data_IF_210706339266
#
_entry.id   IF_210706339266
#
_cell.length_a   1.000
_cell.length_b   1.000
_cell.length_c   1.000
_cell.angle_alpha   90.00
_cell.angle_beta   90.00
_cell.angle_gamma   90.00
#
_symmetry.space_group_name_H-M   'P 1'
#
loop_
_entity.id
_entity.type
_entity.pdbx_description
1 polymer ?
#
# COMPACT_ATOMS: atom_id res chain seq x y z
N UNK A 1 25.51 -29.98 54.95
CA UNK A 1 26.37 -28.90 54.55
C UNK A 1 25.22 -28.10 53.70
N UNK A 2 24.58 -27.07 54.35
CA UNK A 2 23.64 -26.25 53.55
C UNK A 2 24.46 -24.92 53.18
N UNK A 3 23.89 -24.00 52.40
CA UNK A 3 22.54 -23.89 51.80
C UNK A 3 23.14 -22.90 50.67
N UNK A 4 22.46 -22.47 48.97
CA UNK A 4 21.30 -20.87 49.49
C UNK A 4 21.44 -20.84 47.78
N UNK A 5 20.12 -20.82 47.31
CA UNK A 5 19.66 -19.85 46.33
C UNK A 5 20.46 -18.59 46.49
N UNK A 6 20.00 -17.74 44.71
CA UNK A 6 19.69 -16.36 44.43
C UNK A 6 19.44 -16.04 43.32
N UNK A 7 17.96 -16.18 42.85
CA UNK A 7 17.44 -15.07 41.53
C UNK A 7 18.00 -13.87 41.90
N UNK A 8 18.66 -13.13 41.04
CA UNK A 8 18.74 -11.58 40.74
C UNK A 8 18.43 -11.31 39.53
N UNK A 9 16.91 -10.02 39.95
CA UNK A 9 16.63 -9.24 38.86
C UNK A 9 17.74 -8.14 38.63
N UNK A 10 17.93 -7.66 37.33
CA UNK A 10 18.79 -6.33 37.28
C UNK A 10 17.95 -5.34 36.65
N UNK A 11 17.40 -4.53 36.88
CA UNK A 11 17.02 -3.03 36.29
C UNK A 11 18.66 -2.25 36.56
N UNK A 12 18.63 -1.59 35.34
CA UNK A 12 19.66 -0.45 35.05
C UNK A 12 19.12 0.67 34.17
N UNK A 13 18.31 1.81 35.45
CA UNK A 13 18.78 3.02 35.14
C UNK A 13 20.06 3.37 34.61
N UNK A 14 20.09 4.60 34.51
CA UNK A 14 21.07 5.24 34.39
C UNK A 14 21.63 6.02 33.03
N UNK A 15 21.97 7.53 32.39
CA UNK A 15 21.30 8.78 33.15
C UNK A 15 22.19 9.40 32.12
N UNK A 16 21.69 10.61 32.04
CA UNK A 16 21.70 11.84 30.66
C UNK A 16 23.29 12.37 31.02
N UNK A 17 24.29 12.08 30.21
CA UNK A 17 25.36 13.26 29.72
C UNK A 17 25.46 14.07 28.88
N UNK A 18 25.68 15.04 28.99
CA UNK A 18 25.79 16.42 28.14
C UNK A 18 27.17 16.19 27.43
N UNK A 19 27.40 16.32 26.21
CA UNK A 19 29.06 16.20 25.58
C UNK A 19 28.91 16.62 24.78
N UNK A 20 29.90 17.60 23.79
CA UNK A 20 30.05 18.56 22.69
C UNK A 20 31.51 17.56 22.16
N UNK A 21 31.12 17.25 21.02
CA UNK A 21 32.49 16.94 20.52
C UNK A 21 32.15 16.20 18.72
N UNK A 22 32.35 16.78 17.61
CA UNK A 22 32.77 16.84 16.66
C UNK A 22 33.32 15.31 16.26
N UNK A 23 32.63 15.11 14.81
CA UNK A 23 33.54 14.19 13.63
C UNK A 23 32.29 13.18 12.80
N UNK A 24 32.32 13.52 11.46
CA UNK A 24 31.80 13.23 10.15
C UNK A 24 31.77 11.73 10.20
N UNK A 25 31.21 10.95 9.64
CA UNK A 25 30.72 9.86 9.08
C UNK A 25 29.68 9.77 8.82
N UNK A 26 29.44 9.45 6.86
CA UNK A 26 28.23 9.13 6.26
C UNK A 26 27.93 8.51 6.23
N UNK A 27 26.27 8.09 6.30
CA UNK A 27 25.78 7.22 5.21
C UNK A 27 24.12 7.47 5.08
N UNK A 28 23.97 7.61 3.81
CA UNK A 28 23.49 8.10 3.14
C UNK A 28 22.00 7.33 3.34
N UNK A 29 21.33 8.76 4.14
CA UNK A 29 19.81 8.38 4.63
C UNK A 29 18.71 9.05 3.38
N UNK A 30 17.73 8.21 2.82
CA UNK A 30 16.88 9.08 2.30
C UNK A 30 15.96 9.65 3.33
N UNK A 31 15.96 10.78 3.23
CA UNK A 31 15.25 11.77 4.04
C UNK A 31 13.98 12.06 4.09
N UNK A 32 12.75 11.20 4.64
CA UNK A 32 11.21 11.35 4.51
C UNK A 32 11.36 12.57 5.58
N UNK A 33 10.66 13.69 4.65
CA UNK A 33 10.09 14.96 5.59
C UNK A 33 8.87 14.86 5.92
N UNK A 34 8.17 15.07 7.57
CA UNK A 34 6.80 15.24 7.82
C UNK A 34 7.09 16.56 8.13
N UNK A 35 5.79 17.27 7.60
CA UNK A 35 5.14 18.56 7.27
C UNK A 35 4.07 18.32 8.76
N UNK A 36 4.39 18.83 10.12
CA UNK A 36 3.56 18.88 11.09
C UNK A 36 3.52 20.74 10.77
N UNK A 37 2.20 20.52 10.90
CA UNK A 37 1.64 22.57 10.59
C UNK A 37 1.15 22.39 12.53
N UNK A 38 1.28 23.17 12.90
CA UNK A 38 0.90 24.00 14.16
C UNK A 38 0.68 24.90 14.73
N UNK A 39 -1.36 25.42 14.63
CA UNK A 39 -1.39 26.98 15.10
C UNK A 39 -1.76 27.20 16.52
N UNK A 40 -1.47 27.47 17.27
CA UNK A 40 -1.91 27.67 18.93
C UNK A 40 -2.52 28.59 18.67
N UNK A 41 -3.62 28.46 19.48
CA UNK A 41 -4.97 29.51 19.65
C UNK A 41 -5.64 29.42 21.19
N UNK A 42 -5.42 30.32 22.25
CA UNK A 42 -5.53 29.78 24.06
C UNK A 42 -6.73 29.33 24.25
N UNK A 43 -6.41 28.60 25.12
CA UNK A 43 -7.72 28.28 26.16
C UNK A 43 -9.11 27.53 26.02
N UNK A 44 -9.22 26.43 26.01
CA UNK A 44 -9.99 25.68 26.75
C UNK A 44 -9.81 24.19 26.43
N UNK A 45 -8.86 22.93 26.63
CA UNK A 45 -9.27 21.71 26.57
C UNK A 45 -9.37 21.26 25.45
N UNK A 46 -8.57 21.55 24.58
CA UNK A 46 -8.74 20.67 23.42
C UNK A 46 -7.37 20.17 23.22
N UNK A 47 -8.26 18.50 23.08
CA UNK A 47 -7.12 17.73 22.61
C UNK A 47 -6.78 18.09 21.01
N UNK A 48 -5.56 17.96 21.06
CA UNK A 48 -4.98 18.44 19.87
C UNK A 48 -4.79 17.86 19.05
N UNK A 49 -5.77 18.28 18.01
CA UNK A 49 -5.73 17.11 16.31
C UNK A 49 -4.81 17.28 15.79
N UNK A 50 -3.79 16.70 15.87
CA UNK A 50 -2.32 16.16 14.73
C UNK A 50 -3.17 15.85 13.25
N UNK A 51 -3.21 16.73 12.64
CA UNK A 51 -3.15 16.49 11.25
C UNK A 51 -1.84 16.36 10.30
N UNK A 52 -1.79 14.80 9.82
CA UNK A 52 -0.74 14.28 9.32
C UNK A 52 -0.71 13.88 8.12
N UNK A 53 -0.22 15.10 7.14
CA UNK A 53 0.02 14.56 5.61
C UNK A 53 1.20 13.69 5.23
N UNK A 54 1.09 12.56 4.88
CA UNK A 54 2.53 11.70 4.24
C UNK A 54 3.26 12.32 3.03
N UNK A 55 4.05 12.29 2.46
CA UNK A 55 4.69 13.17 1.77
C UNK A 55 5.96 12.92 0.90
N UNK A 56 6.39 12.43 -0.38
CA UNK A 56 7.35 12.07 -0.81
C UNK A 56 7.72 12.98 -2.04
N UNK A 57 8.38 13.73 -2.24
CA UNK A 57 8.67 14.46 -2.95
C UNK A 57 7.66 15.31 -3.21
N UNK A 58 6.71 15.61 -4.71
CA UNK A 58 5.68 16.50 -4.90
C UNK A 58 4.48 15.56 -4.53
N UNK A 59 4.98 14.59 -4.97
CA UNK A 59 3.29 13.57 -3.93
C UNK A 59 3.17 13.49 -2.56
N UNK A 60 1.86 13.82 -2.54
CA UNK A 60 0.94 13.22 -1.49
C UNK A 60 -0.02 11.59 -1.21
N UNK A 61 0.55 10.85 0.27
CA UNK A 61 -0.24 9.61 0.36
C UNK A 61 -2.18 9.82 0.63
N UNK A 62 -2.32 9.12 -0.49
CA UNK A 62 -4.22 9.19 -0.67
C UNK A 62 -4.30 8.08 0.22
N UNK A 63 -3.61 6.71 0.02
CA UNK A 63 -3.84 5.29 0.28
C UNK A 63 -2.52 4.41 0.25
N UNK A 64 -2.85 3.39 1.48
CA UNK A 64 -1.91 2.95 1.86
C UNK A 64 -2.28 1.46 2.41
N UNK A 65 -2.13 0.43 1.61
CA UNK A 65 -2.52 -1.00 2.02
C UNK A 65 -1.44 -1.95 2.25
N UNK A 66 -1.64 -2.70 3.41
CA UNK A 66 -0.94 -3.95 3.58
C UNK A 66 -1.03 -5.16 2.83
N UNK A 67 -0.14 -5.81 2.86
CA UNK A 67 -0.62 -7.34 2.26
C UNK A 67 -0.54 -8.17 3.60
N UNK A 68 -1.48 -9.24 3.86
CA UNK A 68 -1.41 -10.36 4.69
C UNK A 68 -2.22 -9.86 6.18
N UNK A 69 -2.79 -8.83 6.15
CA UNK A 69 -3.69 -8.32 7.48
C UNK A 69 -4.64 -8.56 7.80
N UNK A 70 -5.85 -9.35 7.01
CA UNK A 70 -6.42 -10.14 6.83
C UNK A 70 -7.89 -8.69 6.82
N UNK A 71 -7.38 -7.50 6.25
CA UNK A 71 -8.18 -6.73 6.23
C UNK A 71 -8.82 -6.32 4.34
N UNK A 72 -9.85 -5.92 3.74
CA UNK A 72 -10.19 -5.35 2.79
C UNK A 72 -9.57 -4.39 2.78
N UNK A 73 -8.98 -4.25 1.25
CA UNK A 73 -8.49 -3.12 0.43
C UNK A 73 -9.30 -2.34 0.14
N UNK A 74 -10.53 -2.92 -0.82
CA UNK A 74 -11.76 -1.51 -1.21
C UNK A 74 -12.22 -1.66 -0.53
N UNK A 75 -12.85 -2.02 0.27
CA UNK A 75 -13.95 -1.84 1.68
C UNK A 75 -13.55 -0.82 2.37
N UNK A 76 -12.45 -0.63 2.64
CA UNK A 76 -11.35 0.54 3.88
C UNK A 76 -11.24 1.91 2.40
N UNK A 77 -11.13 1.43 1.17
CA UNK A 77 -10.69 2.66 -0.02
C UNK A 77 -11.84 3.38 0.14
N UNK A 78 -13.22 2.93 -0.11
CA UNK A 78 -14.31 3.39 -0.34
C UNK A 78 -15.04 3.75 1.42
N UNK A 79 -14.61 3.44 2.23
CA UNK A 79 -15.27 3.77 3.24
C UNK A 79 -15.11 5.68 4.18
N UNK A 80 -16.21 6.31 3.31
CA UNK A 80 -16.19 7.45 3.74
C UNK A 80 -15.98 7.81 5.59
N UNK A 81 -16.26 6.56 6.18
CA UNK A 81 -16.74 7.26 7.61
C UNK A 81 -15.17 6.66 7.90
N UNK A 82 -14.59 6.66 7.75
CA UNK A 82 -13.11 6.44 8.25
C UNK A 82 -12.14 7.42 7.28
N UNK A 83 -10.95 8.03 8.30
CA UNK A 83 -10.01 8.86 7.61
C UNK A 83 -8.75 8.60 8.78
N UNK A 84 -7.55 8.58 8.64
CA UNK A 84 -6.12 8.49 9.49
C UNK A 84 -5.42 9.60 9.89
N UNK A 85 -5.50 10.45 9.07
CA UNK A 85 -4.83 11.74 9.20
C UNK A 85 -5.21 13.34 9.52
N UNK A 86 -6.62 13.00 9.51
CA UNK A 86 -7.17 14.44 9.98
C UNK A 86 -8.16 14.37 10.77
N UNK A 87 -8.34 13.68 12.27
CA UNK A 87 -7.04 13.80 12.71
C UNK A 87 -6.33 12.38 12.84
N UNK A 88 -5.34 12.78 13.15
CA UNK A 88 -4.48 10.65 13.05
C UNK A 88 -4.76 10.63 14.59
N UNK A 89 -5.70 9.58 14.76
CA UNK A 89 -6.00 8.50 14.92
C UNK A 89 -4.63 8.01 16.71
N UNK A 90 -5.24 8.48 17.44
CA UNK A 90 -3.39 8.20 18.71
C UNK A 90 -3.14 6.86 18.74
N UNK A 91 -3.61 5.99 18.36
CA UNK A 91 -3.64 4.47 17.77
C UNK A 91 -2.54 3.93 16.78
N UNK A 92 -3.00 5.01 16.05
CA UNK A 92 -2.31 4.64 14.25
C UNK A 92 -1.54 4.59 14.24
N UNK A 93 -0.43 3.26 13.77
CA UNK A 93 1.19 2.93 13.91
C UNK A 93 1.47 3.48 12.89
N UNK A 94 2.59 4.12 13.11
CA UNK A 94 3.68 5.00 12.03
C UNK A 94 4.12 3.71 11.39
N UNK A 95 4.27 2.79 10.88
CA UNK A 95 4.67 1.88 10.17
C UNK A 95 3.44 1.93 8.91
N UNK A 96 2.67 2.28 9.28
CA UNK A 96 0.98 2.10 8.42
C UNK A 96 1.72 3.25 7.65
N UNK A 97 2.24 4.09 7.82
CA UNK A 97 2.47 5.76 7.01
C UNK A 97 3.11 5.34 6.05
N UNK A 98 4.80 4.37 6.00
CA UNK A 98 5.71 4.18 6.31
C UNK A 98 5.72 3.19 4.77
N UNK A 99 6.63 3.05 3.71
CA UNK A 99 7.05 2.25 2.11
C UNK A 99 8.07 1.70 2.87
N UNK A 100 8.96 2.25 4.18
CA UNK A 100 10.04 1.30 4.61
C UNK A 100 9.64 0.55 5.96
N UNK A 101 10.14 -0.38 6.38
CA UNK A 101 10.32 -0.77 8.22
C UNK A 101 8.68 -1.03 8.19
N UNK A 102 7.90 -1.74 7.32
CA UNK A 102 6.03 -2.12 6.94
C UNK A 102 5.58 -3.11 8.73
N UNK A 103 6.85 -4.11 8.98
CA UNK A 103 6.46 -5.24 9.63
C UNK A 103 5.85 -5.03 10.66
N UNK A 104 5.60 -3.90 11.22
CA UNK A 104 4.70 -3.41 12.58
C UNK A 104 3.37 -2.51 12.15
N UNK A 105 2.90 -2.64 10.54
CA UNK A 105 1.92 -2.45 10.33
C UNK A 105 0.51 -3.62 10.20
N UNK A 106 -0.47 -2.84 11.13
CA UNK A 106 -1.72 -3.64 11.28
C UNK A 106 -2.98 -3.49 10.88
N UNK A 107 -2.86 -1.99 9.64
CA UNK A 107 -4.10 -1.74 8.92
C UNK A 107 -3.92 -0.84 8.09
N UNK A 108 -4.87 -0.53 7.01
CA UNK A 108 -4.44 0.55 5.67
C UNK A 108 -4.64 1.83 6.01
N UNK A 109 -3.65 2.65 5.71
CA UNK A 109 -3.86 3.95 5.87
C UNK A 109 -5.21 4.50 4.59
N UNK A 110 -5.99 5.80 4.81
CA UNK A 110 -7.06 6.42 4.15
C UNK A 110 -6.74 7.66 4.65
N UNK A 111 -6.67 9.03 3.08
CA UNK A 111 -6.34 9.68 3.72
C UNK A 111 -7.76 10.63 3.61
N UNK A 112 -8.24 11.71 3.95
CA UNK A 112 -9.51 12.09 4.53
C UNK A 112 -9.35 13.24 2.93
N UNK A 113 -8.38 12.96 1.53
CA UNK A 113 -7.93 13.39 0.52
C UNK A 113 -9.39 12.30 -0.40
N UNK A 114 -9.55 11.64 -0.13
CA UNK A 114 -10.35 10.97 -0.85
C UNK A 114 -12.20 10.93 -0.63
N UNK A 115 -12.37 12.12 0.29
CA UNK A 115 -13.62 12.25 0.61
C UNK A 115 -13.50 13.50 0.22
N UNK A 116 -12.36 14.68 -0.33
CA UNK A 116 -12.28 16.19 -0.68
C UNK A 116 -11.25 15.63 -2.42
N UNK A 117 -11.93 14.91 -3.45
CA UNK A 117 -10.97 14.58 -4.47
C UNK A 117 -11.14 15.32 -4.94
N UNK A 118 -10.72 16.62 -5.32
CA UNK A 118 -10.47 17.78 -5.95
C UNK A 118 -9.13 18.41 -6.53
N UNK A 119 -8.70 18.79 -7.81
CA UNK A 119 -7.55 19.77 -7.59
C UNK A 119 -6.78 18.33 -7.78
N UNK A 120 -6.96 17.53 -8.23
CA UNK A 120 -6.00 16.10 -8.59
C UNK A 120 -5.42 16.31 -9.96
N UNK A 121 -3.93 16.32 -9.87
CA UNK A 121 -3.41 16.28 -11.41
C UNK A 121 -2.99 14.67 -11.88
N UNK A 122 -2.58 14.07 -11.09
CA UNK A 122 -1.98 12.38 -11.26
C UNK A 122 -2.47 11.85 -9.93
N UNK A 123 -2.80 10.69 -10.15
CA UNK A 123 -2.52 9.55 -9.15
C UNK A 123 -1.65 8.24 -9.64
N UNK A 124 -0.80 7.98 -8.79
CA UNK A 124 0.17 7.18 -8.52
C UNK A 124 0.13 5.89 -8.02
N UNK A 125 -0.77 4.90 -8.57
CA UNK A 125 0.06 3.60 -8.03
C UNK A 125 1.03 2.97 -7.96
N UNK A 126 1.71 2.72 -6.64
CA UNK A 126 3.04 2.17 -6.71
C UNK A 126 3.09 0.99 -5.36
N UNK A 127 4.08 -0.45 -6.14
CA UNK A 127 4.14 -1.63 -5.23
C UNK A 127 5.12 -1.53 -4.52
N UNK A 128 5.11 -2.04 -3.42
CA UNK A 128 6.33 -1.80 -3.01
C UNK A 128 7.10 -3.59 -2.25
N UNK A 129 8.41 -3.92 -2.92
CA UNK A 129 8.86 -5.13 -1.88
C UNK A 129 9.75 -5.32 -1.60
N UNK A 130 9.99 -5.72 -0.16
CA UNK A 130 11.24 -5.13 0.26
C UNK A 130 11.96 -3.81 0.30
N UNK A 131 10.80 -2.82 0.92
CA UNK A 131 11.50 -1.87 1.27
C UNK A 131 11.99 -0.58 -0.33
N UNK A 132 11.24 -1.42 -1.28
CA UNK A 132 11.72 -0.73 -2.66
C UNK A 132 10.99 -0.59 -3.48
N UNK A 133 10.31 0.00 -4.46
CA UNK A 133 9.42 0.01 -5.24
C UNK A 133 9.75 -0.58 -6.57
N UNK A 134 8.49 -1.59 -6.93
CA UNK A 134 9.37 -2.64 -7.97
C UNK A 134 7.77 -2.45 -8.93
N UNK A 135 7.03 -1.82 -8.91
CA UNK A 135 6.40 -1.31 -10.02
C UNK A 135 5.10 0.03 -10.25
N UNK A 136 4.95 0.35 -10.74
CA UNK A 136 4.09 1.51 -10.37
C UNK A 136 3.11 1.64 -11.92
N UNK A 137 2.36 2.84 -11.89
CA UNK A 137 1.42 3.19 -13.08
C UNK A 137 0.96 4.64 -12.61
N UNK A 138 1.41 5.78 -13.37
CA UNK A 138 0.63 7.15 -12.91
C UNK A 138 -0.52 6.99 -13.80
N UNK A 139 -1.76 7.79 -13.53
CA UNK A 139 -2.71 7.84 -14.17
C UNK A 139 -3.24 9.52 -14.30
N UNK A 140 -3.54 10.75 -15.40
CA UNK A 140 -4.14 11.17 -15.50
C UNK A 140 -5.00 10.89 -14.99
N UNK A 141 -5.46 11.70 -13.58
CA UNK A 141 -6.33 12.22 -12.77
C UNK A 141 -7.26 13.59 -12.90
N UNK A 142 -7.23 14.78 -13.76
CA UNK A 142 -7.64 15.49 -13.98
C UNK A 142 -9.39 15.56 -14.50
N UNK A 143 -10.05 16.30 -13.81
CA UNK A 143 -11.65 15.37 -13.77
C UNK A 143 -11.93 14.54 -13.52
N UNK A 144 -11.10 13.07 -12.71
CA UNK A 144 -11.61 12.25 -12.36
C UNK A 144 -12.43 12.22 -10.96
N UNK A 145 -13.31 11.09 -10.64
CA UNK A 145 -13.69 11.03 -9.44
C UNK A 145 -12.48 10.09 -8.66
N UNK A 146 -12.93 10.13 -7.20
CA UNK A 146 -11.96 9.16 -6.42
C UNK A 146 -11.90 7.61 -7.12
N UNK A 147 -13.20 7.27 -7.66
CA UNK A 147 -13.56 5.88 -8.31
C UNK A 147 -13.20 6.20 -9.87
N UNK A 148 -12.70 6.63 -10.44
CA UNK A 148 -13.13 6.65 -11.68
C UNK A 148 -11.11 7.12 -12.37
N UNK A 149 -10.66 7.41 -11.31
CA UNK A 149 -9.24 8.08 -12.11
C UNK A 149 -7.94 6.50 -12.54
N UNK A 150 -8.56 5.71 -12.16
CA UNK A 150 -8.16 4.11 -12.42
C UNK A 150 -9.09 3.58 -13.91
N UNK A 151 -7.87 3.78 -15.21
CA UNK A 151 -8.58 3.65 -15.92
C UNK A 151 -7.58 3.24 -17.10
N UNK A 152 -7.41 2.25 -17.73
CA UNK A 152 -6.19 2.37 -18.52
C UNK A 152 -6.06 3.65 -19.61
N UNK A 153 -6.96 4.01 -20.02
CA UNK A 153 -6.85 5.11 -21.27
C UNK A 153 -6.32 6.63 -20.66
N UNK A 154 -6.32 6.41 -18.70
CA UNK A 154 -6.04 7.54 -18.38
C UNK A 154 -4.16 7.09 -17.71
N UNK A 155 -3.64 6.06 -17.81
CA UNK A 155 -2.20 5.96 -17.87
C UNK A 155 -1.60 6.62 -18.70
N UNK A 156 -0.22 7.52 -18.31
CA UNK A 156 0.15 8.67 -18.50
C UNK A 156 1.71 7.60 -18.54
N UNK A 157 1.84 7.11 -17.55
CA UNK A 157 3.24 6.61 -17.28
C UNK A 157 3.34 5.09 -16.25
N UNK A 158 4.24 4.05 -16.78
CA UNK A 158 3.83 2.96 -16.43
C UNK A 158 5.54 2.22 -16.10
N UNK A 159 5.69 1.52 -15.50
CA UNK A 159 6.79 -0.26 -15.19
C UNK A 159 6.26 -0.74 -16.70
N UNK A 160 5.06 -0.93 -17.29
CA UNK A 160 4.78 -1.52 -18.11
C UNK A 160 4.61 -0.96 -19.77
N UNK A 161 4.88 0.03 -19.67
CA UNK A 161 4.61 0.96 -20.95
C UNK A 161 6.17 -0.07 -22.07
N UNK A 162 5.55 0.56 -23.39
CA UNK A 162 4.55 1.10 -24.07
C UNK A 162 3.13 0.40 -24.36
N UNK A 163 2.81 -1.36 -23.96
CA UNK A 163 2.07 -2.21 -23.71
C UNK A 163 0.81 -2.09 -23.23
N UNK A 164 1.11 -1.36 -21.48
CA UNK A 164 -0.20 -1.29 -20.96
C UNK A 164 -1.36 -0.44 -21.23
N UNK A 165 -0.93 0.45 -21.56
CA UNK A 165 -2.49 1.38 -22.29
C UNK A 165 -3.05 0.78 -23.49
N UNK A 166 -2.92 -0.16 -24.03
CA UNK A 166 -3.60 -0.33 -25.21
C UNK A 166 -3.96 -2.13 -25.41
N UNK A 167 -4.26 -2.37 -24.43
CA UNK A 167 -4.42 -3.53 -23.69
C UNK A 167 -6.30 -3.66 -23.59
N UNK A 168 -6.62 -4.86 -23.71
CA UNK A 168 -8.00 -5.30 -23.53
C UNK A 168 -8.48 -5.88 -22.06
N UNK A 169 -8.68 -5.23 -21.39
CA UNK A 169 -8.71 -5.21 -20.06
C UNK A 169 -10.44 -5.83 -19.84
N UNK A 170 -10.20 -6.76 -18.83
CA UNK A 170 -11.31 -7.52 -18.34
C UNK A 170 -12.13 -6.38 -16.94
N UNK A 171 -12.75 -5.40 -16.72
CA UNK A 171 -13.63 -4.63 -16.30
C UNK A 171 -12.21 -3.47 -15.37
N UNK A 172 -11.30 -3.08 -16.01
CA UNK A 172 -10.87 -2.51 -15.26
C UNK A 172 -10.88 -1.11 -14.33
N UNK A 173 -11.10 -1.21 -13.33
CA UNK A 173 -11.75 -0.69 -12.07
C UNK A 173 -11.42 -0.89 -10.86
N UNK A 174 -11.16 0.24 -9.96
CA UNK A 174 -11.05 -0.07 -8.58
C UNK A 174 -11.62 -0.98 -7.86
N UNK A 175 -13.00 -1.38 -8.40
CA UNK A 175 -13.73 -2.60 -8.02
C UNK A 175 -13.40 -3.96 -8.27
N UNK A 176 -12.91 -3.59 -9.27
CA UNK A 176 -12.61 -5.16 -10.05
C UNK A 176 -13.76 -5.83 -9.89
N UNK A 177 -13.73 -7.33 -10.40
CA UNK A 177 -14.30 -8.43 -9.97
C UNK A 177 -14.15 -8.94 -8.70
N UNK A 178 -15.46 -8.92 -8.18
CA UNK A 178 -16.03 -10.11 -6.69
C UNK A 178 -17.04 -10.53 -6.54
N UNK A 179 -17.42 -11.44 -7.16
CA UNK A 179 -18.82 -12.54 -7.19
C UNK A 179 -19.26 -13.12 -6.28
N UNK A 180 -18.55 -13.29 -5.26
CA UNK A 180 -18.48 -14.10 -4.53
C UNK A 180 -17.41 -13.45 -3.15
N UNK A 181 -17.57 -13.74 -1.72
CA UNK A 181 -16.75 -13.34 -0.71
C UNK A 181 -15.41 -14.39 -0.95
N UNK A 182 -15.31 -15.09 -1.66
CA UNK A 182 -14.08 -15.99 -2.22
C UNK A 182 -13.43 -15.70 -2.84
N UNK A 183 -13.74 -14.75 -3.96
CA UNK A 183 -12.79 -14.74 -4.99
C UNK A 183 -13.35 -13.32 -4.85
N UNK A 184 -12.57 -12.10 -5.11
CA UNK A 184 -12.09 -10.76 -5.00
C UNK A 184 -11.14 -10.07 -5.72
N UNK A 185 -10.82 -9.90 -6.46
CA UNK A 185 -10.03 -9.66 -7.36
C UNK A 185 -10.12 -7.84 -7.48
N UNK A 186 -9.24 -7.00 -6.97
CA UNK A 186 -9.82 -5.52 -6.81
C UNK A 186 -8.51 -4.93 -7.62
N UNK A 187 -8.47 -3.49 -7.75
CA UNK A 187 -7.73 -2.91 -8.25
C UNK A 187 -6.45 -3.21 -8.98
N UNK A 188 -7.22 -4.14 -10.19
CA UNK A 188 -6.37 -4.60 -11.05
C UNK A 188 -6.19 -4.13 -12.85
N UNK A 189 -5.18 -4.51 -13.42
CA UNK A 189 -4.53 -4.06 -14.87
C UNK A 189 -4.67 -5.88 -15.45
N UNK A 190 -5.83 -6.46 -15.47
CA UNK A 190 -6.23 -7.76 -15.53
C UNK A 190 -7.15 -8.01 -16.70
N UNK A 191 -6.08 -8.98 -17.54
CA UNK A 191 -7.09 -9.45 -19.20
C UNK A 191 -8.15 -9.78 -18.96
N UNK A 192 -9.01 -10.92 -20.03
CA UNK A 192 -10.10 -11.49 -20.04
C UNK A 192 -9.98 -12.42 -19.00
N UNK A 193 -11.11 -12.88 -18.18
CA UNK A 193 -11.08 -14.38 -17.82
C UNK A 193 -11.92 -15.60 -18.52
N UNK A 194 -10.90 -15.78 -19.07
CA UNK A 194 -11.02 -17.17 -20.27
C UNK A 194 -10.43 -18.52 -19.69
N UNK A 195 -10.09 -18.71 -18.07
CA UNK A 195 -9.85 -19.71 -17.40
C UNK A 195 -8.12 -19.39 -17.05
N UNK A 196 -8.65 -20.22 -15.73
CA UNK A 196 -6.66 -19.33 -15.32
C UNK A 196 -5.59 -19.35 -16.64
N UNK A 197 -5.61 -20.60 -17.07
CA UNK A 197 -4.42 -20.80 -18.08
C UNK A 197 -3.80 -19.82 -19.26
N UNK A 198 -5.15 -18.82 -19.20
CA UNK A 198 -5.21 -17.19 -20.27
C UNK A 198 -5.42 -16.56 -19.95
N UNK A 199 -5.48 -16.21 -18.74
CA UNK A 199 -5.94 -15.16 -17.26
C UNK A 199 -3.97 -14.65 -17.30
N UNK A 200 -3.69 -12.93 -17.35
CA UNK A 200 -3.00 -12.43 -17.26
C UNK A 200 -3.36 -11.28 -16.58
N UNK A 201 -2.10 -10.50 -16.33
CA UNK A 201 -2.07 -9.14 -15.75
C UNK A 201 -0.79 -8.53 -15.53
N UNK A 202 -1.00 -7.32 -15.35
CA UNK A 202 0.41 -6.26 -15.33
C UNK A 202 0.55 -5.98 -13.22
N UNK A 203 -0.97 -5.77 -12.97
CA UNK A 203 -1.20 -5.60 -11.21
C UNK A 203 -3.08 -6.14 -11.24
N UNK A 204 -2.49 -6.79 -9.93
CA UNK A 204 -3.87 -7.26 -9.14
C UNK A 204 -3.86 -6.93 -7.97
N UNK A 205 -4.81 -6.45 -7.21
CA UNK A 205 -5.09 -7.12 -5.47
C UNK A 205 -5.89 -8.04 -5.13
N UNK A 206 -5.68 -9.39 -4.42
CA UNK A 206 -6.76 -10.44 -4.39
C UNK A 206 -7.28 -9.82 -3.20
N UNK A 207 -8.15 -9.76 -2.41
CA UNK A 207 -8.73 -8.91 -1.69
C UNK A 207 -10.22 -10.30 -0.64
N UNK A 208 -9.60 -11.39 -1.16
CA UNK A 208 -10.09 -12.44 -0.84
C UNK A 208 -9.26 -13.77 -0.33
N UNK A 209 -9.81 -14.50 0.85
CA UNK A 209 -9.18 -15.70 1.15
C UNK A 209 -8.66 -16.23 0.54
N UNK A 210 -9.36 -16.53 -0.83
CA UNK A 210 -8.88 -17.41 -1.70
C UNK A 210 -8.92 -16.77 -3.31
N UNK A 211 -8.67 -18.07 -4.24
CA UNK A 211 -8.65 -17.77 -5.82
C UNK A 211 -8.41 -19.09 -6.51
N UNK A 212 -9.60 -19.24 -7.12
CA UNK A 212 -9.62 -20.55 -7.91
C UNK A 212 -8.23 -20.55 -8.70
N UNK A 213 -7.62 -19.74 -9.29
CA UNK A 213 -6.35 -19.42 -9.95
C UNK A 213 -5.28 -20.21 -9.34
N UNK A 214 -4.95 -19.20 -8.20
CA UNK A 214 -4.26 -19.85 -6.98
C UNK A 214 -4.15 -20.91 -6.54
N UNK A 215 -5.52 -21.71 -6.77
CA UNK A 215 -5.10 -23.45 -5.96
C UNK A 215 -4.78 -23.72 -6.83
N UNK A 216 -4.75 -23.77 -7.92
CA UNK A 216 -4.23 -24.36 -8.87
C UNK A 216 -2.62 -24.65 -9.02
N UNK A 217 -2.33 -23.79 -8.13
CA UNK A 217 -0.43 -23.63 -8.15
C UNK A 217 0.20 -24.60 -7.11
N UNK A 218 1.20 -25.17 -7.27
CA UNK A 218 1.60 -26.45 -5.93
C UNK A 218 1.74 -25.05 -4.67
N UNK A 219 2.19 -23.92 -4.82
CA UNK A 219 2.23 -22.87 -4.01
C UNK A 219 1.37 -22.77 -2.89
N UNK A 220 0.35 -22.43 -3.74
CA UNK A 220 -1.10 -22.13 -2.77
C UNK A 220 -2.36 -22.87 -3.01
N UNK A 221 -2.06 -24.09 -3.32
CA UNK A 221 -3.31 -25.47 -3.32
C UNK A 221 -3.51 -25.89 -2.19
N UNK A 222 -5.04 -25.21 -1.81
CA UNK A 222 -5.72 -25.58 -0.99
C UNK A 222 -5.02 -24.78 0.68
N UNK A 223 -4.79 -23.48 0.30
CA UNK A 223 -4.11 -22.36 1.19
C UNK A 223 -5.37 -21.87 1.91
N UNK A 224 -5.65 -21.17 2.80
CA UNK A 224 -6.22 -20.22 3.29
C UNK A 224 -5.65 -19.33 3.02
N UNK A 225 -5.46 -17.73 1.83
CA UNK A 225 -4.54 -17.24 2.07
C UNK A 225 -4.31 -16.03 2.55
N UNK A 226 -3.96 -15.10 3.56
CA UNK A 226 -3.71 -14.19 4.38
C UNK A 226 -4.01 -12.71 3.42
N UNK A 227 -5.29 -12.33 3.12
CA UNK A 227 -5.13 -11.23 2.39
C UNK A 227 -5.38 -9.80 2.86
N UNK A 228 -5.08 -9.12 2.34
CA UNK A 228 -4.76 -8.86 0.35
C UNK A 228 -3.10 -9.36 0.22
N UNK A 229 -2.88 -9.81 -1.25
CA UNK A 229 -2.35 -10.37 -2.05
C UNK A 229 -2.23 -8.88 -3.35
N UNK A 230 -0.63 -8.42 -3.44
CA UNK A 230 -0.55 -7.45 -3.80
C UNK A 230 0.20 -8.35 -5.73
N UNK A 231 -0.06 -8.93 -6.67
CA UNK A 231 0.35 -9.43 -7.73
C UNK A 231 0.71 -8.47 -8.42
N UNK A 232 1.84 -8.59 -9.32
CA UNK A 232 2.42 -7.68 -10.28
C UNK A 232 3.35 -8.37 -11.37
N UNK A 233 3.46 -7.89 -12.60
CA UNK A 233 4.26 -8.54 -13.64
C UNK A 233 5.92 -8.13 -13.58
N UNK A 234 6.62 -8.40 -12.90
CA UNK A 234 7.92 -8.38 -13.43
C UNK A 234 8.57 -7.86 -14.04
N UNK A 235 8.03 -8.56 -15.09
CA UNK A 235 8.91 -7.84 -16.22
C UNK A 235 8.21 -6.63 -17.27
N UNK A 236 8.34 -6.09 -18.21
CA UNK A 236 7.87 -5.12 -18.91
C UNK A 236 6.86 -5.71 -19.46
N UNK A 237 6.60 -6.74 -19.91
CA UNK A 237 5.18 -7.59 -20.30
C UNK A 237 3.90 -8.21 -19.18
N UNK A 238 3.18 -9.28 -19.99
CA UNK A 238 2.48 -9.80 -19.05
C UNK A 238 2.98 -10.71 -17.90
N UNK A 239 2.17 -10.86 -17.00
CA UNK A 239 2.36 -12.32 -16.10
C UNK A 239 1.12 -13.13 -15.93
N UNK A 240 1.31 -14.23 -15.30
CA UNK A 240 0.44 -15.33 -15.00
C UNK A 240 -0.08 -15.54 -13.35
N UNK A 241 -1.10 -15.53 -13.24
CA UNK A 241 -1.58 -15.89 -11.83
C UNK A 241 -1.18 -17.22 -11.34
N UNK A 242 -1.26 -18.22 -12.67
CA UNK A 242 -0.58 -19.72 -12.28
C UNK A 242 0.18 -20.38 -12.93
N UNK A 243 0.45 -21.53 -13.66
CA UNK A 243 0.86 -21.99 -14.56
C UNK A 243 0.25 -21.83 -15.78
N UNK A 244 1.73 -21.24 -16.37
CA UNK A 244 0.79 -20.45 -18.39
C UNK A 244 1.83 -20.42 -18.70
N UNK A 245 2.02 -21.05 -19.91
CA UNK A 245 3.38 -21.74 -20.41
C UNK A 245 3.65 -20.25 -21.23
N UNK A 246 2.94 -19.25 -21.34
CA UNK A 246 2.57 -18.11 -22.48
C UNK A 246 3.60 -16.37 -21.59
N UNK A 247 3.29 -16.54 -20.09
CA UNK A 247 3.68 -15.70 -19.59
C UNK A 247 4.46 -16.25 -17.90
N UNK A 248 5.46 -15.12 -17.68
CA UNK A 248 6.02 -15.36 -16.65
C UNK A 248 5.22 -15.39 -15.25
N UNK A 249 5.05 -16.07 -14.17
CA UNK A 249 4.45 -15.93 -12.93
C UNK A 249 4.85 -14.83 -12.59
N UNK A 250 3.34 -14.43 -11.65
CA UNK A 250 3.34 -12.83 -11.31
C UNK A 250 4.23 -13.00 -10.36
N UNK A 251 4.73 -11.96 -9.20
CA UNK A 251 5.19 -11.83 -8.36
C UNK A 251 4.46 -11.25 -7.18
N UNK A 252 5.09 -11.14 -6.30
CA UNK A 252 3.65 -10.03 -5.11
C UNK A 252 4.56 -9.54 -4.16
N UNK A 253 3.84 -8.04 -4.29
CA UNK A 253 4.36 -7.30 -3.28
C UNK A 253 3.88 -7.08 -1.85
N UNK A 254 4.34 -6.09 -1.09
CA UNK A 254 4.29 -6.25 0.86
C UNK A 254 3.17 -4.67 0.71
N UNK A 255 3.19 -4.01 -0.19
CA UNK A 255 2.56 -2.87 0.06
C UNK A 255 2.18 -2.49 -1.22
N UNK A 256 0.87 -1.99 -1.62
CA UNK A 256 -0.03 -0.85 -2.55
C UNK A 256 0.13 0.52 -1.52
N UNK A 257 0.84 1.36 -2.11
CA UNK A 257 0.47 2.98 -2.19
C UNK A 257 0.07 4.09 -3.22
N UNK A 258 -1.32 4.46 -2.65
CA UNK A 258 -1.72 5.32 -3.51
C UNK A 258 -0.96 6.62 -3.57
N UNK A 259 -0.53 7.55 -4.35
CA UNK A 259 0.33 8.94 -4.24
C UNK A 259 -1.08 9.96 -5.09
N UNK A 260 -0.98 11.23 -4.65
CA UNK A 260 -1.52 11.57 -5.39
C UNK A 260 -0.48 13.20 -5.68
N UNK A 261 -0.80 13.94 -6.57
CA UNK A 261 -0.17 14.97 -6.83
C UNK A 261 -1.12 16.07 -7.19
N UNK A 262 -1.02 17.26 -7.12
CA UNK A 262 -2.08 18.80 -7.51
C UNK A 262 -1.75 19.66 -8.48
N UNK A 263 -2.80 19.91 -9.04
CA UNK A 263 -2.26 20.82 -10.10
C UNK A 263 -1.85 22.04 -10.06
#
# INVERSE_FOLDING_TARGET
MEPRLRVFLCCVVMTFLCGRGTGTSSTTGTKFSLKTGVRVTSAANQIRQITRTVTQGNWTLLFRAQAGINEPVYLTYINTSVQHDNPVPLDFPTACLRMSDYGACDRHFRSHILDNFVGIDQVRLSLIKSDTEVAYVVFDAVGASFQAWFSPSRIVESTWMPDVPNESYHRPTLRGDCPSTTVCRRFYLFGPHTGCRSEWLYTMTLDSASDLCLDLTAEYAGLKLNYPMFFYSATSGRAALSINPSYPTAQTADVLALWVKYV
#
